data_IF_948149809623
#
_entry.id   IF_948149809623
#
_cell.length_a   1.000
_cell.length_b   1.000
_cell.length_c   1.000
_cell.angle_alpha   90.00
_cell.angle_beta   90.00
_cell.angle_gamma   90.00
#
_symmetry.space_group_name_H-M   'P 1'
#
loop_
_entity.id
_entity.type
_entity.pdbx_description
1 polymer ?
#
# COMPACT_ATOMS: atom_id res chain seq x y z
N UNK A 1 7.02 27.03 -12.27
CA UNK A 1 6.47 25.38 -11.61
C UNK A 1 7.53 24.42 -11.67
N UNK A 2 8.37 23.37 -11.09
CA UNK A 2 9.11 22.70 -11.83
C UNK A 2 8.45 21.38 -12.20
N UNK A 3 8.63 20.87 -13.38
CA UNK A 3 8.34 19.72 -13.70
C UNK A 3 8.36 18.37 -12.68
N UNK A 4 7.42 17.46 -12.45
CA UNK A 4 6.85 16.72 -11.98
C UNK A 4 6.15 15.31 -12.30
N UNK A 5 6.42 14.02 -11.89
CA UNK A 5 5.69 13.01 -11.99
C UNK A 5 5.33 12.46 -10.89
N UNK A 6 4.28 11.47 -11.38
CA UNK A 6 3.93 10.66 -9.98
C UNK A 6 4.53 9.22 -10.71
N UNK A 7 5.29 8.29 -9.43
CA UNK A 7 6.25 7.30 -9.97
C UNK A 7 5.55 6.41 -8.92
N UNK A 8 5.48 5.00 -8.68
CA UNK A 8 5.00 4.26 -8.11
C UNK A 8 6.32 2.92 -7.37
N UNK A 9 5.94 2.63 -6.30
CA UNK A 9 6.78 2.13 -5.69
C UNK A 9 5.84 1.18 -5.29
N UNK A 10 5.92 -0.23 -5.83
CA UNK A 10 5.63 -1.34 -5.56
C UNK A 10 5.72 -2.61 -4.69
N UNK A 11 4.75 -3.07 -3.82
CA UNK A 11 5.23 -4.29 -2.85
C UNK A 11 5.47 -5.56 -3.66
N UNK A 12 7.09 -5.66 -4.13
CA UNK A 12 7.02 -7.43 -4.24
C UNK A 12 6.72 -7.79 -3.33
N UNK A 13 5.66 -9.10 -3.83
CA UNK A 13 5.24 -10.35 -3.16
C UNK A 13 6.24 -11.45 -2.78
N UNK A 14 6.15 -11.69 -1.39
CA UNK A 14 6.99 -12.10 -0.55
C UNK A 14 6.61 -14.01 -0.63
N UNK A 15 7.84 -14.34 -1.11
CA UNK A 15 7.55 -16.17 -0.85
C UNK A 15 6.61 -17.07 0.26
N UNK A 16 6.52 -16.27 1.19
CA UNK A 16 5.53 -16.94 2.22
C UNK A 16 4.04 -16.45 1.79
N UNK A 17 3.54 -16.00 0.89
CA UNK A 17 2.32 -15.82 0.55
C UNK A 17 1.65 -16.64 0.79
N UNK A 18 0.30 -16.54 1.35
CA UNK A 18 -0.19 -17.52 2.45
C UNK A 18 -1.60 -16.62 2.88
N UNK A 19 -2.55 -17.00 2.92
CA UNK A 19 -4.17 -17.15 3.53
C UNK A 19 -3.86 -17.46 4.89
N UNK A 20 -3.40 -16.94 5.55
CA UNK A 20 -3.58 -17.49 7.26
C UNK A 20 -4.67 -16.67 8.03
N UNK A 21 -5.32 -15.52 7.17
CA UNK A 21 -6.61 -14.97 8.16
C UNK A 21 -6.52 -14.45 8.77
N UNK A 22 -5.51 -13.47 8.88
CA UNK A 22 -4.92 -12.80 10.08
C UNK A 22 -5.20 -11.32 10.63
N UNK A 23 -6.03 -10.72 9.64
CA UNK A 23 -6.57 -9.31 9.81
C UNK A 23 -7.83 -9.69 10.69
N UNK A 24 -8.29 -8.82 11.19
CA UNK A 24 -9.65 -8.68 11.69
C UNK A 24 -10.33 -7.79 10.95
N UNK A 25 -11.50 -7.55 10.55
CA UNK A 25 -12.15 -6.52 9.37
C UNK A 25 -11.89 -6.58 8.07
N UNK A 26 -10.65 -7.31 7.22
CA UNK A 26 -10.57 -7.53 6.33
C UNK A 26 -11.11 -9.13 5.48
N UNK A 27 -12.30 -8.70 5.76
CA UNK A 27 -13.65 -10.07 4.92
C UNK A 27 -12.98 -10.89 4.12
N UNK A 28 -11.56 -10.43 2.91
CA UNK A 28 -11.13 -11.27 2.11
C UNK A 28 -10.36 -12.14 2.82
N UNK A 29 -9.25 -11.65 3.69
CA UNK A 29 -8.47 -12.51 4.38
C UNK A 29 -9.22 -13.37 5.08
N UNK A 30 -10.42 -13.17 5.81
CA UNK A 30 -11.06 -13.94 6.72
C UNK A 30 -11.46 -15.27 5.87
N UNK A 31 -12.60 -14.90 4.42
CA UNK A 31 -13.04 -15.84 3.51
C UNK A 31 -12.34 -17.22 3.15
N UNK A 32 -11.20 -16.60 2.92
CA UNK A 32 -10.06 -17.22 2.38
C UNK A 32 -8.94 -17.89 3.18
N UNK A 33 -9.31 -17.80 4.56
CA UNK A 33 -8.51 -18.23 5.59
C UNK A 33 -8.45 -19.98 5.77
N UNK A 34 -7.62 -20.70 5.41
CA UNK A 34 -6.91 -22.17 5.19
C UNK A 34 -7.02 -22.38 3.69
N UNK A 35 -6.87 -21.92 2.64
CA UNK A 35 -7.00 -22.17 1.50
C UNK A 35 -5.38 -22.01 0.90
N UNK A 36 -5.42 -22.61 -0.15
CA UNK A 36 -3.69 -23.14 -0.66
C UNK A 36 -3.75 -21.65 -1.52
N UNK A 37 -2.46 -20.66 -1.22
CA UNK A 37 -2.02 -20.07 -2.06
C UNK A 37 -1.16 -20.39 -3.00
N UNK A 38 -0.75 -19.48 -3.89
CA UNK A 38 0.33 -19.86 -5.14
C UNK A 38 1.26 -18.31 -5.44
N UNK A 39 2.50 -18.65 -3.95
CA UNK A 39 3.35 -17.58 -4.04
C UNK A 39 3.78 -16.79 -5.85
N UNK A 40 3.85 -17.89 -6.41
CA UNK A 40 4.67 -17.97 -7.63
C UNK A 40 3.59 -16.67 -8.60
N UNK A 41 3.05 -17.35 -8.59
CA UNK A 41 1.74 -16.81 -9.21
C UNK A 41 1.14 -15.19 -8.90
N UNK A 42 1.52 -15.27 -7.59
CA UNK A 42 1.20 -13.64 -6.63
C UNK A 42 2.23 -12.79 -6.85
N UNK A 43 4.00 -13.32 -7.06
CA UNK A 43 5.03 -12.61 -7.72
C UNK A 43 4.77 -11.88 -8.88
N UNK A 44 4.57 -13.03 -9.60
CA UNK A 44 4.31 -12.78 -11.39
C UNK A 44 3.28 -11.51 -11.48
N UNK A 45 1.70 -11.64 -10.87
CA UNK A 45 1.00 -11.17 -11.76
C UNK A 45 1.02 -9.12 -10.93
N UNK A 46 1.94 -9.43 -9.90
CA UNK A 46 2.43 -8.09 -9.45
C UNK A 46 3.27 -7.41 -10.19
N UNK A 47 4.33 -8.16 -10.64
CA UNK A 47 5.31 -7.70 -12.02
C UNK A 47 4.55 -7.20 -13.27
N UNK A 48 3.69 -7.77 -14.10
CA UNK A 48 3.08 -7.81 -14.87
C UNK A 48 2.57 -6.59 -14.73
N UNK A 49 1.68 -6.33 -13.05
CA UNK A 49 1.33 -4.85 -13.19
C UNK A 49 1.63 -3.78 -13.54
N UNK A 50 2.91 -4.16 -12.56
CA UNK A 50 3.99 -3.06 -12.69
C UNK A 50 4.43 -2.83 -14.23
N UNK A 51 4.67 -3.84 -14.89
CA UNK A 51 5.51 -3.80 -16.18
C UNK A 51 4.26 -3.00 -16.77
N UNK A 52 2.80 -3.06 -16.99
CA UNK A 52 1.72 -2.67 -17.83
C UNK A 52 1.97 -0.96 -17.35
N UNK A 53 2.23 -0.49 -15.80
CA UNK A 53 2.12 0.84 -15.85
C UNK A 53 3.28 1.58 -16.54
N UNK A 54 4.45 0.69 -16.16
CA UNK A 54 6.20 1.38 -17.00
C UNK A 54 5.79 1.45 -18.58
N UNK A 55 5.58 0.46 -19.20
CA UNK A 55 4.72 0.58 -20.72
C UNK A 55 3.91 1.39 -21.10
N UNK A 56 3.12 2.04 -19.97
CA UNK A 56 2.51 3.52 -20.11
C UNK A 56 3.05 4.40 -19.82
N UNK A 57 4.38 4.91 -20.17
CA UNK A 57 5.55 5.04 -19.58
C UNK A 57 5.31 6.45 -18.20
N UNK A 58 4.31 5.42 -16.70
CA UNK A 58 4.79 5.95 -15.56
C UNK A 58 6.10 5.48 -14.58
N UNK A 59 6.72 5.90 -14.13
CA UNK A 59 7.93 5.52 -13.42
C UNK A 59 7.48 4.57 -12.19
N UNK A 60 8.15 3.47 -12.48
CA UNK A 60 8.09 2.31 -11.27
C UNK A 60 9.04 1.68 -10.80
N UNK A 61 8.88 1.69 -9.42
CA UNK A 61 9.97 1.06 -8.55
C UNK A 61 9.64 -0.07 -7.79
N UNK A 62 10.58 -0.56 -7.23
CA UNK A 62 10.34 -2.41 -6.63
C UNK A 62 10.94 -2.34 -5.52
N UNK A 63 9.47 -2.16 -4.16
CA UNK A 63 10.27 -2.53 -2.65
C UNK A 63 10.41 -3.64 -2.76
N UNK A 64 11.48 -4.55 -1.98
CA UNK A 64 11.75 -5.73 -1.76
C UNK A 64 10.94 -6.03 -0.26
N UNK A 65 10.32 -7.79 -0.74
CA UNK A 65 9.45 -8.17 0.29
C UNK A 65 10.80 -8.64 1.82
N UNK A 66 10.05 -8.83 2.53
CA UNK A 66 10.51 -8.48 3.99
C UNK A 66 11.23 -10.09 4.35
N UNK A 67 12.02 -10.76 5.64
CA UNK A 67 12.30 -11.21 6.07
C UNK A 67 11.17 -12.39 6.70
N UNK A 68 10.79 -13.25 5.99
CA UNK A 68 9.45 -14.36 6.26
C UNK A 68 10.33 -15.77 5.90
N UNK A 69 9.74 -16.48 7.48
CA UNK A 69 9.32 -16.26 8.71
C UNK A 69 10.08 -15.22 9.56
N UNK A 70 9.96 -14.54 10.13
CA UNK A 70 10.97 -13.26 11.18
C UNK A 70 10.87 -14.05 12.34
N UNK A 71 12.10 -14.51 12.11
CA UNK A 71 12.70 -15.44 13.48
C UNK A 71 12.96 -14.69 14.63
N UNK A 72 13.72 -12.89 14.35
CA UNK A 72 14.40 -12.45 15.18
C UNK A 72 12.67 -11.79 16.26
N UNK A 73 11.90 -11.64 15.54
CA UNK A 73 10.43 -11.46 16.14
C UNK A 73 10.25 -12.81 17.44
N UNK A 74 10.29 -14.27 16.79
CA UNK A 74 9.96 -14.96 17.57
C UNK A 74 10.46 -15.09 18.53
N UNK A 75 12.02 -14.79 18.57
CA UNK A 75 13.12 -14.75 19.84
C UNK A 75 12.83 -14.20 20.91
N UNK A 76 12.51 -12.35 20.33
CA UNK A 76 11.79 -11.64 21.32
C UNK A 76 10.57 -12.09 22.50
N UNK A 77 9.81 -12.60 21.88
CA UNK A 77 8.53 -14.40 22.66
C UNK A 77 9.18 -15.34 23.19
N UNK A 78 10.62 -15.30 23.28
CA UNK A 78 11.19 -16.34 24.41
C UNK A 78 11.07 -17.32 23.77
N UNK A 79 11.28 -18.29 22.21
CA UNK A 79 11.63 -19.19 21.51
C UNK A 79 13.09 -18.92 21.58
N UNK A 80 14.03 -20.15 21.78
CA UNK A 80 15.45 -20.18 21.91
C UNK A 80 16.27 -21.68 20.71
N UNK A 81 17.65 -21.69 20.51
CA UNK A 81 17.93 -22.40 19.86
C UNK A 81 18.25 -22.34 18.63
N UNK A 82 18.40 -22.94 17.58
CA UNK A 82 18.91 -22.45 16.64
C UNK A 82 17.61 -22.47 15.29
N UNK A 83 17.69 -21.61 14.36
CA UNK A 83 16.28 -20.97 13.76
C UNK A 83 15.24 -21.99 13.51
N UNK A 84 15.85 -22.92 12.80
CA UNK A 84 14.70 -24.38 12.70
C UNK A 84 13.73 -24.56 13.77
N UNK A 85 14.76 -24.88 15.17
CA UNK A 85 14.21 -25.20 16.20
C UNK A 85 12.75 -24.18 16.80
N UNK A 86 13.26 -22.80 16.73
CA UNK A 86 13.16 -21.21 17.13
C UNK A 86 11.79 -21.70 16.50
N UNK A 87 11.46 -21.51 14.77
CA UNK A 87 10.16 -22.22 13.79
C UNK A 87 9.68 -23.12 14.02
N UNK A 88 10.00 -24.27 14.80
CA UNK A 88 9.71 -25.75 14.75
C UNK A 88 8.79 -25.77 16.47
N UNK A 89 9.31 -25.14 17.68
CA UNK A 89 7.99 -24.19 18.70
C UNK A 89 7.24 -23.42 18.66
N UNK A 90 8.09 -22.48 17.91
CA UNK A 90 6.85 -20.99 17.51
C UNK A 90 5.56 -21.78 16.63
N UNK A 91 5.68 -22.82 16.11
CA UNK A 91 4.13 -23.12 15.49
C UNK A 91 3.46 -24.67 16.48
N UNK A 92 4.74 -24.89 17.06
CA UNK A 92 4.17 -25.81 18.31
C UNK A 92 3.30 -25.36 19.41
N UNK A 93 4.35 -24.50 20.19
CA UNK A 93 3.38 -23.90 21.29
C UNK A 93 2.87 -22.41 21.52
N UNK A 94 2.66 -21.96 20.28
CA UNK A 94 2.12 -20.71 19.48
C UNK A 94 1.92 -19.74 18.23
N UNK A 95 1.45 -20.96 17.48
CA UNK A 95 0.77 -21.00 16.40
C UNK A 95 0.47 -19.52 15.38
N UNK A 96 -0.02 -18.69 16.27
CA UNK A 96 -0.66 -17.61 16.07
C UNK A 96 0.25 -16.52 16.02
N UNK A 97 1.80 -16.76 17.00
CA UNK A 97 2.72 -15.90 16.61
C UNK A 97 3.34 -16.00 15.58
N UNK A 98 3.42 -17.97 15.22
CA UNK A 98 4.04 -18.50 13.87
C UNK A 98 3.76 -17.33 12.87
N UNK A 99 2.49 -17.89 12.67
CA UNK A 99 1.49 -17.48 11.47
C UNK A 99 1.79 -16.11 11.45
N UNK A 100 2.01 -15.06 12.40
CA UNK A 100 2.23 -13.53 11.98
C UNK A 100 3.59 -13.42 11.62
N UNK A 101 4.54 -14.14 12.28
CA UNK A 101 6.03 -14.11 11.68
C UNK A 101 5.98 -14.19 10.35
N UNK A 102 5.03 -14.70 9.64
CA UNK A 102 5.35 -15.34 8.12
C UNK A 102 4.81 -14.77 7.17
N UNK A 103 3.83 -13.48 7.28
CA UNK A 103 3.11 -12.96 6.27
C UNK A 103 3.53 -12.11 5.27
N UNK A 104 3.61 -12.29 4.28
CA UNK A 104 3.43 -11.39 3.15
C UNK A 104 2.93 -9.89 3.29
N UNK A 105 2.52 -9.60 3.94
CA UNK A 105 1.66 -8.04 4.35
C UNK A 105 2.65 -6.80 3.89
N UNK A 106 4.07 -6.81 3.99
CA UNK A 106 4.16 -6.07 2.91
C UNK A 106 4.64 -5.58 1.54
N UNK A 107 3.55 -6.42 0.75
CA UNK A 107 3.20 -6.14 -0.37
C UNK A 107 2.37 -5.38 -0.51
N UNK A 108 1.55 -4.79 0.22
CA UNK A 108 0.42 -3.61 0.53
C UNK A 108 1.93 -2.87 0.59
N UNK A 109 2.25 -1.97 -0.43
CA UNK A 109 2.78 -0.90 -0.63
C UNK A 109 2.36 0.41 -0.11
N UNK A 110 0.92 0.55 -0.54
CA UNK A 110 0.31 1.51 0.23
C UNK A 110 0.11 2.07 2.14
N UNK A 111 0.30 0.99 2.61
CA UNK A 111 0.51 1.31 3.82
C UNK A 111 2.14 1.24 4.53
N UNK A 112 2.83 1.34 3.17
CA UNK A 112 4.43 1.13 3.71
C UNK A 112 4.82 2.40 4.63
N UNK A 113 4.81 3.45 4.05
CA UNK A 113 4.75 5.21 4.47
C UNK A 113 3.77 5.90 3.97
N UNK A 114 3.56 6.99 4.60
CA UNK A 114 2.82 8.40 4.34
C UNK A 114 3.48 9.24 3.60
N UNK A 115 3.79 9.72 2.38
CA UNK A 115 4.66 10.33 1.50
C UNK A 115 3.81 11.98 1.53
N UNK A 116 4.85 12.88 1.55
CA UNK A 116 4.19 14.30 1.16
C UNK A 116 5.68 14.68 0.56
N UNK A 117 5.56 15.09 -1.11
CA UNK A 117 6.15 15.29 -2.05
C UNK A 117 6.65 17.23 -1.42
N UNK A 118 8.45 17.20 -2.56
CA UNK A 118 9.01 18.83 -2.03
C UNK A 118 8.08 19.70 -2.42
N UNK A 119 6.76 19.86 -3.37
CA UNK A 119 5.64 20.52 -3.72
C UNK A 119 5.63 21.24 -2.35
N UNK A 120 4.93 20.22 -1.64
CA UNK A 120 4.42 20.54 -0.05
C UNK A 120 4.91 20.49 1.15
N UNK A 121 6.21 20.37 1.11
CA UNK A 121 6.86 19.90 2.55
C UNK A 121 7.62 21.44 2.77
N UNK A 122 7.55 22.12 3.58
CA UNK A 122 8.33 22.97 4.34
C UNK A 122 10.11 23.50 3.59
N UNK A 123 10.78 22.27 3.89
CA UNK A 123 11.85 21.93 3.72
C UNK A 123 12.55 21.97 2.06
N UNK A 124 11.41 22.31 1.03
CA UNK A 124 11.72 20.91 -0.37
C UNK A 124 12.46 19.68 -0.65
N UNK A 125 12.26 19.01 0.77
CA UNK A 125 12.56 17.34 0.25
C UNK A 125 11.35 16.87 -0.08
N UNK A 126 11.78 15.27 -0.20
CA UNK A 126 10.20 14.49 -0.44
C UNK A 126 10.42 13.89 0.99
N UNK A 127 9.36 14.15 1.84
CA UNK A 127 9.69 13.08 3.18
C UNK A 127 8.56 11.78 2.88
N UNK A 128 9.16 10.95 3.77
CA UNK A 128 8.69 9.32 3.79
C UNK A 128 8.42 9.56 5.47
N UNK A 129 7.22 8.82 5.97
CA UNK A 129 6.55 8.23 7.53
C UNK A 129 6.40 6.86 7.00
N UNK A 130 7.23 5.89 7.51
CA UNK A 130 7.17 4.26 7.33
C UNK A 130 5.54 4.40 8.48
N UNK A 131 4.77 3.57 8.00
CA UNK A 131 3.65 3.38 8.99
C UNK A 131 3.82 2.46 10.02
N UNK A 132 3.56 2.80 11.12
CA UNK A 132 3.97 1.53 12.57
C UNK A 132 3.01 0.55 12.40
N UNK A 133 1.54 0.23 11.83
CA UNK A 133 0.69 -0.66 11.39
C UNK A 133 0.11 -1.35 13.01
N UNK A 134 0.47 -0.91 14.01
CA UNK A 134 0.21 -1.56 15.32
C UNK A 134 -1.24 -2.17 15.90
N UNK A 135 -2.13 -1.58 14.63
CA UNK A 135 -3.39 -2.59 15.04
C UNK A 135 -3.46 -3.92 14.52
N UNK A 136 -2.50 -4.44 13.84
CA UNK A 136 -2.38 -5.93 13.53
C UNK A 136 -0.75 -6.14 13.83
N UNK A 137 -1.14 -7.47 14.52
CA UNK A 137 0.52 -7.72 14.81
C UNK A 137 1.40 -8.44 14.04
N UNK A 138 0.74 -8.65 13.00
CA UNK A 138 1.76 -9.80 11.73
C UNK A 138 2.45 -8.19 11.14
N UNK A 139 1.25 -7.20 10.74
CA UNK A 139 2.09 -5.65 9.90
C UNK A 139 2.77 -4.91 10.97
N UNK A 140 3.13 -4.81 11.91
CA UNK A 140 3.05 -4.04 12.96
C UNK A 140 4.87 -4.43 13.01
N UNK A 141 5.10 -5.63 12.46
CA UNK A 141 6.50 -6.15 12.55
C UNK A 141 7.31 -5.54 11.09
N UNK A 142 6.82 -4.93 10.40
CA UNK A 142 7.15 -3.67 8.51
C UNK A 142 7.95 -3.48 8.91
N UNK A 143 7.42 -2.06 9.99
CA UNK A 143 7.91 -0.54 9.61
C UNK A 143 9.54 -0.46 9.46
N UNK A 144 10.43 -1.43 10.82
CA UNK A 144 11.88 -0.94 10.27
C UNK A 144 12.75 -1.46 9.15
N UNK A 145 12.01 -2.79 8.64
CA UNK A 145 12.87 -3.31 7.29
C UNK A 145 12.31 -2.69 6.21
N UNK A 146 10.72 -1.70 5.98
CA UNK A 146 10.19 -1.01 5.88
C UNK A 146 11.08 0.47 5.26
N UNK A 147 11.61 0.78 6.42
CA UNK A 147 12.24 2.46 6.48
C UNK A 147 13.62 2.10 5.81
N UNK A 148 14.73 0.61 6.36
CA UNK A 148 15.36 0.73 5.17
C UNK A 148 15.22 0.57 3.58
N UNK A 149 14.12 -0.10 3.63
CA UNK A 149 13.62 -0.38 2.13
C UNK A 149 13.53 1.10 1.28
N UNK A 150 13.05 2.10 1.67
CA UNK A 150 12.85 3.37 1.35
C UNK A 150 14.17 4.23 1.92
N UNK A 151 15.25 3.90 2.93
CA UNK A 151 15.83 4.85 2.86
C UNK A 151 17.43 3.97 1.53
N UNK A 152 16.78 2.87 1.02
CA UNK A 152 17.69 2.19 0.01
C UNK A 152 17.11 2.75 -1.28
N UNK A 153 16.01 3.11 -1.42
CA UNK A 153 15.55 3.60 -2.78
C UNK A 153 15.60 4.94 -2.76
N UNK A 154 15.68 5.62 -1.94
CA UNK A 154 15.47 7.05 -2.00
C UNK A 154 17.16 7.68 -1.11
N UNK A 155 18.00 7.34 -1.74
CA UNK A 155 19.17 7.35 -0.41
C UNK A 155 19.68 8.73 -0.33
N UNK A 156 19.83 9.86 -1.38
CA UNK A 156 19.91 11.36 -1.40
C UNK A 156 19.29 12.06 -0.25
N UNK A 157 19.86 12.42 1.06
CA UNK A 157 19.40 13.19 1.90
C UNK A 157 19.29 14.46 1.87
N UNK A 158 19.56 15.11 0.92
CA UNK A 158 19.43 16.41 0.80
C UNK A 158 17.84 16.75 -0.25
N UNK A 159 17.73 15.22 -0.74
CA UNK A 159 16.22 15.68 -1.64
C UNK A 159 15.71 14.71 -0.62
N UNK A 160 15.83 13.94 -0.24
CA UNK A 160 14.31 12.77 0.63
C UNK A 160 14.79 12.85 1.99
N UNK A 161 13.71 12.79 3.14
CA UNK A 161 13.98 12.46 4.34
C UNK A 161 12.82 10.82 5.13
N UNK A 162 13.49 10.68 5.19
CA UNK A 162 12.65 9.13 5.62
C UNK A 162 13.03 8.85 7.10
N UNK A 163 12.16 9.19 7.90
CA UNK A 163 11.81 9.43 8.76
C UNK A 163 11.71 8.26 9.89
N UNK A 164 11.45 7.74 10.91
CA UNK A 164 11.13 7.19 11.62
C UNK A 164 9.88 6.74 12.11
N UNK A 165 9.00 5.48 12.54
CA UNK A 165 7.69 5.24 12.51
C UNK A 165 7.39 5.92 13.64
N UNK A 166 5.78 5.97 13.61
CA UNK A 166 5.40 7.00 14.83
C UNK A 166 5.65 5.84 16.10
N UNK A 167 5.56 5.91 16.96
CA UNK A 167 5.72 5.09 18.15
C UNK A 167 4.56 3.57 18.13
N UNK A 168 4.84 2.66 18.24
CA UNK A 168 3.72 1.82 17.96
C UNK A 168 3.35 1.38 19.43
N UNK A 169 2.00 2.17 19.35
CA UNK A 169 1.01 2.45 20.73
C UNK A 169 -0.11 2.96 19.55
N UNK A 170 -1.44 1.95 20.28
CA UNK A 170 -2.70 2.47 19.85
C UNK A 170 -3.36 3.73 19.47
N UNK A 171 -2.56 4.79 20.76
CA UNK A 171 -2.58 6.24 20.58
C UNK A 171 -2.32 6.68 19.35
N UNK A 172 -1.07 6.24 18.67
CA UNK A 172 -0.08 6.62 17.73
C UNK A 172 -0.48 5.23 16.46
N UNK A 173 -1.51 5.05 16.09
CA UNK A 173 -1.97 3.67 15.13
C UNK A 173 -2.17 4.50 13.66
N UNK A 174 -1.09 4.24 12.66
CA UNK A 174 -0.81 4.69 11.28
C UNK A 174 -0.58 3.82 10.52
N UNK A 175 -1.62 3.66 9.82
CA UNK A 175 -1.50 3.04 8.70
C UNK A 175 -0.99 3.38 6.84
N UNK A 176 -0.73 4.73 7.22
CA UNK A 176 0.32 5.27 6.05
C UNK A 176 -0.71 5.87 4.88
N UNK A 177 -0.28 5.74 3.79
CA UNK A 177 -0.55 6.42 2.50
C UNK A 177 -1.62 5.46 1.82
N UNK A 178 -2.54 4.21 2.51
CA UNK A 178 -4.11 3.89 2.23
C UNK A 178 -5.04 4.76 3.05
N UNK A 179 -4.58 5.82 3.81
CA UNK A 179 -5.72 6.82 4.44
C UNK A 179 -5.22 8.49 3.49
N UNK A 180 -4.45 8.43 2.80
CA UNK A 180 -3.58 9.35 2.46
C UNK A 180 -4.31 9.96 0.70
N UNK A 181 -4.79 11.02 0.55
CA UNK A 181 -5.33 11.62 -0.71
C UNK A 181 -4.76 12.92 -1.04
N UNK A 182 -3.64 12.78 -2.06
CA UNK A 182 -2.78 14.02 -2.38
C UNK A 182 -3.73 14.62 -3.67
N UNK A 183 -4.63 15.59 -3.34
CA UNK A 183 -4.50 16.45 -4.93
C UNK A 183 -4.21 17.98 -4.94
N UNK A 184 -3.96 18.25 -6.34
CA UNK A 184 -3.14 19.25 -7.09
C UNK A 184 -3.81 19.47 -8.75
N UNK A 185 -3.14 20.59 -8.65
CA UNK A 185 -3.80 21.01 -10.47
C UNK A 185 -2.47 20.23 -11.32
N UNK A 186 -1.19 20.33 -11.08
CA UNK A 186 -0.16 19.23 -11.58
C UNK A 186 0.70 18.91 -10.16
N UNK A 187 1.30 17.70 -10.97
CA UNK A 187 1.99 16.91 -10.08
C UNK A 187 2.77 17.78 -8.86
N UNK A 188 3.43 19.02 -9.91
CA UNK A 188 4.89 19.44 -9.45
C UNK A 188 4.19 20.95 -8.85
N UNK A 189 2.86 21.06 -8.79
CA UNK A 189 2.10 22.78 -7.84
C UNK A 189 1.94 22.45 -6.62
N UNK A 190 2.04 23.08 -6.05
CA UNK A 190 1.71 22.78 -4.36
C UNK A 190 0.24 22.40 -4.58
N UNK A 191 -0.37 21.06 -3.48
CA UNK A 191 -1.02 19.87 -3.46
C UNK A 191 -1.64 20.11 -2.34
N UNK A 192 -3.20 20.25 -1.87
CA UNK A 192 -3.78 19.56 -0.86
C UNK A 192 -3.91 18.04 -0.36
N UNK A 193 -3.25 17.81 0.97
CA UNK A 193 -2.92 16.46 1.52
C UNK A 193 -3.82 15.96 2.55
N UNK A 194 -5.44 15.39 1.72
CA UNK A 194 -6.23 14.90 2.48
C UNK A 194 -5.85 13.36 3.39
N UNK A 195 -5.95 13.98 4.34
CA UNK A 195 -5.73 12.54 5.32
C UNK A 195 -6.74 12.14 6.34
N UNK A 196 -7.23 10.76 5.68
CA UNK A 196 -8.30 10.28 6.75
C UNK A 196 -8.23 9.61 7.87
N UNK A 197 -9.05 9.30 9.01
CA UNK A 197 -9.11 8.82 10.12
C UNK A 197 -9.69 8.60 10.58
N UNK A 198 -10.32 7.27 10.98
CA UNK A 198 -11.05 6.32 11.54
C UNK A 198 -11.38 6.83 12.96
N UNK A 199 -10.88 6.93 13.97
CA UNK A 199 -10.67 7.36 15.41
C UNK A 199 -10.09 8.67 16.16
N UNK A 200 -10.22 9.11 17.16
CA UNK A 200 -9.53 9.69 18.32
C UNK A 200 -8.64 8.58 19.02
N UNK A 201 -7.36 9.44 19.52
CA UNK A 201 -7.04 8.33 20.18
C UNK A 201 -7.62 8.18 22.03
N UNK A 202 -8.07 9.01 22.29
CA UNK A 202 -8.39 8.69 23.56
C UNK A 202 -10.03 8.62 23.75
N UNK A 203 -10.37 8.35 22.74
CA UNK A 203 -12.10 8.37 22.56
C UNK A 203 -12.19 6.56 22.08
N UNK A 204 -13.23 5.96 23.48
CA UNK A 204 -13.26 5.11 23.00
C UNK A 204 -14.09 4.75 21.41
N UNK A 205 -13.16 3.52 20.80
CA UNK A 205 -14.02 3.20 19.88
C UNK A 205 -14.56 1.56 20.28
N UNK A 206 -16.10 1.40 19.58
CA UNK A 206 -16.78 0.58 19.78
C UNK A 206 -17.43 -0.29 18.62
N UNK A 207 -16.55 0.39 17.24
CA UNK A 207 -17.16 -0.17 16.01
C UNK A 207 -16.86 -1.76 15.97
N UNK A 208 -17.85 -2.33 14.94
CA UNK A 208 -17.70 -4.03 15.04
C UNK A 208 -16.03 -4.17 14.19
N UNK A 209 -15.10 -3.46 13.44
CA UNK A 209 -14.19 -3.35 13.20
C UNK A 209 -13.52 -2.55 13.80
N UNK A 210 -12.27 -2.77 13.90
CA UNK A 210 -11.18 -1.49 14.00
C UNK A 210 -10.80 -0.36 13.53
N UNK A 211 -11.04 0.68 13.75
CA UNK A 211 -10.65 1.59 13.45
C UNK A 211 -9.08 1.96 13.45
N UNK A 212 -8.49 1.69 12.14
CA UNK A 212 -7.07 1.65 12.39
C UNK A 212 -6.24 2.69 12.31
N UNK A 213 -6.52 3.61 11.83
CA UNK A 213 -6.00 5.10 11.73
C UNK A 213 -6.38 5.78 12.78
N UNK A 214 -5.76 6.84 13.77
CA UNK A 214 -6.05 7.74 14.74
C UNK A 214 -5.61 9.09 14.10
N UNK A 215 -6.45 9.95 14.03
CA UNK A 215 -6.51 11.06 14.07
C UNK A 215 -4.92 11.87 14.47
N UNK A 216 -4.52 11.98 15.60
CA UNK A 216 -3.57 11.83 16.64
C UNK A 216 -2.49 11.39 15.38
N UNK A 217 -2.19 10.30 15.13
CA UNK A 217 -0.86 9.73 13.77
C UNK A 217 -0.86 11.00 12.59
N UNK A 218 -1.85 10.76 12.37
CA UNK A 218 -2.32 11.71 10.67
C UNK A 218 -1.97 13.38 11.37
N UNK A 219 -1.93 14.23 12.06
CA UNK A 219 -1.60 15.18 12.53
C UNK A 219 -0.16 15.23 12.94
N UNK A 220 0.61 14.12 13.59
CA UNK A 220 1.71 13.99 14.08
C UNK A 220 2.16 13.77 12.97
N UNK A 221 1.98 12.91 11.97
CA UNK A 221 3.00 12.88 10.34
C UNK A 221 2.71 13.64 9.82
N UNK A 222 1.43 14.64 9.94
CA UNK A 222 1.84 16.02 8.95
C UNK A 222 2.52 17.11 9.83
N UNK A 223 2.80 17.16 10.56
CA UNK A 223 3.89 17.93 11.56
C UNK A 223 4.93 17.73 10.82
N UNK A 224 5.47 16.32 11.04
CA UNK A 224 7.14 15.84 10.90
C UNK A 224 7.43 15.98 9.56
N UNK A 225 6.66 15.99 8.73
CA UNK A 225 6.81 16.66 7.08
C UNK A 225 6.80 17.93 6.98
N UNK A 226 6.17 18.54 8.20
CA UNK A 226 5.76 20.20 7.56
C UNK A 226 4.64 20.12 6.47
N UNK A 227 4.15 19.66 6.44
CA UNK A 227 2.53 19.40 5.00
C UNK A 227 2.74 20.92 5.08
N UNK A 228 1.84 21.06 3.88
CA UNK A 228 1.27 22.24 3.37
C UNK A 228 0.07 21.82 2.75
N UNK A 229 -1.71 22.30 3.24
CA UNK A 229 -2.76 21.99 2.67
C UNK A 229 -3.38 20.64 3.42
N UNK A 230 -3.08 20.88 4.65
CA UNK A 230 -3.38 19.04 4.98
C UNK A 230 -5.03 20.03 5.59
N UNK A 231 -6.01 18.46 5.44
CA UNK A 231 -7.26 18.42 5.23
C UNK A 231 -7.66 16.86 6.46
N UNK A 232 -8.40 17.12 7.36
CA UNK A 232 -8.26 16.25 8.14
C UNK A 232 -9.74 15.59 8.27
N UNK A 233 -10.10 14.85 7.35
CA UNK A 233 -11.55 14.04 7.22
C UNK A 233 -11.93 12.53 7.77
N UNK A 234 -12.94 12.24 8.80
CA UNK A 234 -13.35 11.30 9.61
C UNK A 234 -13.98 10.09 8.56
N UNK A 235 -13.44 9.15 8.50
CA UNK A 235 -13.92 8.29 7.27
C UNK A 235 -15.16 7.33 8.05
N UNK A 236 -16.54 7.65 7.34
CA UNK A 236 -17.49 7.28 7.72
C UNK A 236 -17.53 5.61 8.69
N UNK A 237 -18.04 5.66 9.90
CA UNK A 237 -18.66 4.90 10.76
C UNK A 237 -18.86 3.56 10.03
N UNK A 238 -19.80 3.82 9.05
CA UNK A 238 -21.34 2.80 8.34
C UNK A 238 -20.01 2.25 7.32
N UNK A 239 -18.72 2.78 6.74
CA UNK A 239 -17.77 2.54 5.78
C UNK A 239 -16.97 1.10 6.74
N UNK A 240 -16.54 1.79 7.80
CA UNK A 240 -15.74 1.02 8.48
C UNK A 240 -16.56 -0.12 9.26
N UNK A 241 -17.87 -0.56 9.59
CA UNK A 241 -18.39 -1.37 10.11
C UNK A 241 -18.83 -2.45 8.82
N UNK A 242 -18.79 -1.88 7.19
CA UNK A 242 -19.46 -2.33 6.13
C UNK A 242 -17.93 -3.23 5.86
N UNK A 243 -16.29 -2.99 6.66
CA UNK A 243 -15.60 -3.92 6.21
C UNK A 243 -14.54 -3.16 5.63
N UNK A 244 -14.71 -1.51 5.50
CA UNK A 244 -13.35 -0.06 5.06
C UNK A 244 -12.67 -0.16 5.87
N UNK A 245 -11.48 -1.13 5.97
CA UNK A 245 -10.25 -1.28 6.89
C UNK A 245 -9.56 0.10 6.69
N UNK A 246 -9.41 0.68 5.38
CA UNK A 246 -8.64 1.65 4.80
C UNK A 246 -9.40 3.03 3.80
N UNK A 247 -9.18 3.90 3.87
CA UNK A 247 -10.16 4.66 2.79
C UNK A 247 -9.69 4.52 1.40
N UNK A 248 -8.77 4.04 1.20
CA UNK A 248 -8.16 3.20 0.01
C UNK A 248 -9.30 2.32 -0.76
N UNK A 249 -10.20 1.61 -0.13
CA UNK A 249 -11.41 1.00 -0.11
C UNK A 249 -12.69 1.75 -0.81
N UNK A 250 -12.75 2.77 -0.38
CA UNK A 250 -13.62 3.91 -0.82
C UNK A 250 -13.28 4.76 -1.29
N UNK A 251 -12.62 5.15 -1.01
CA UNK A 251 -12.09 6.36 -2.06
C UNK A 251 -10.09 6.77 -2.72
N UNK A 252 -10.13 7.32 -3.75
CA UNK A 252 -8.90 7.34 -4.69
C UNK A 252 -8.96 8.64 -5.13
N UNK A 253 -7.75 9.41 -4.95
CA UNK A 253 -7.70 10.94 -5.69
C UNK A 253 -6.64 11.00 -6.97
N UNK A 254 -6.38 11.51 -7.60
CA UNK A 254 -5.32 11.97 -8.57
C UNK A 254 -5.39 13.25 -9.20
N UNK A 255 -4.66 14.10 -8.84
CA UNK A 255 -4.92 15.31 -10.03
C UNK A 255 -5.89 16.18 -8.76
N UNK A 256 -6.42 16.53 -10.13
CA UNK A 256 -7.83 17.28 -9.18
C UNK A 256 -8.80 17.06 -8.67
N UNK A 257 -9.07 15.45 -9.12
CA UNK A 257 -10.13 14.90 -8.67
C UNK A 257 -9.99 13.66 -7.86
N UNK A 258 -11.09 13.82 -6.89
CA UNK A 258 -11.28 12.82 -5.73
C UNK A 258 -12.45 12.07 -6.31
N UNK A 259 -12.35 10.89 -6.46
CA UNK A 259 -13.28 9.50 -7.11
C UNK A 259 -13.64 8.86 -5.39
N UNK A 260 -14.85 8.87 -4.69
CA UNK A 260 -15.21 7.84 -3.87
C UNK A 260 -16.47 7.72 -3.85
N UNK A 261 -16.81 6.98 -2.93
CA UNK A 261 -18.21 6.08 -2.66
C UNK A 261 -19.04 7.46 -1.60
N UNK A 262 -20.43 7.97 -1.08
CA UNK A 262 -21.23 8.60 -0.61
C UNK A 262 -20.59 8.62 0.72
N UNK A 263 -20.38 7.29 1.27
CA UNK A 263 -20.75 7.17 2.79
C UNK A 263 -18.49 6.35 2.53
N UNK A 264 -18.05 7.37 1.78
CA UNK A 264 -16.60 7.52 2.12
C UNK A 264 -16.11 8.02 3.60
N UNK A 265 -17.05 9.59 3.64
CA UNK A 265 -16.72 10.39 4.71
C UNK A 265 -18.07 10.58 5.86
N UNK A 266 -17.51 10.51 7.29
CA UNK A 266 -18.34 10.77 7.97
C UNK A 266 -19.49 12.17 7.90
N UNK A 267 -18.40 12.89 7.55
CA UNK A 267 -18.96 14.19 6.75
C UNK A 267 -18.83 14.87 5.39
N UNK A 268 -19.43 14.01 4.48
CA UNK A 268 -19.21 14.98 3.07
C UNK A 268 -19.16 15.81 2.55
N UNK A 269 -20.06 16.42 3.40
CA UNK A 269 -20.62 17.94 2.76
C UNK A 269 -18.77 19.12 3.23
N UNK A 270 -19.08 18.38 4.61
CA UNK A 270 -17.74 19.37 5.16
C UNK A 270 -16.58 18.58 4.72
N UNK A 271 -16.39 17.39 4.64
CA UNK A 271 -14.97 17.06 4.16
C UNK A 271 -15.09 17.80 2.48
N UNK A 272 -15.71 18.13 1.65
CA UNK A 272 -15.60 18.65 0.16
C UNK A 272 -15.52 20.39 0.45
N UNK A 273 -15.87 20.68 1.25
CA UNK A 273 -15.97 22.37 2.05
C UNK A 273 -14.46 22.56 1.96
N UNK A 274 -13.57 21.95 3.19
CA UNK A 274 -12.41 21.88 3.43
C UNK A 274 -11.48 21.32 2.35
N UNK A 275 -12.03 21.08 1.47
CA UNK A 275 -10.97 20.71 0.49
C UNK A 275 -11.01 22.02 -0.69
N UNK A 276 -12.03 22.17 -0.99
CA UNK A 276 -12.28 23.67 -1.61
C UNK A 276 -11.88 25.07 -0.90
N UNK A 277 -11.84 25.20 0.18
CA UNK A 277 -11.32 25.70 1.35
C UNK A 277 -9.68 25.43 1.00
N UNK A 278 -8.97 24.43 1.34
CA UNK A 278 -7.39 24.51 0.99
C UNK A 278 -6.94 24.67 -0.63
N UNK A 279 -7.56 24.29 -1.42
CA UNK A 279 -7.17 24.53 -2.84
C UNK A 279 -7.71 25.55 -3.19
N UNK A 280 -8.29 26.72 -2.55
CA UNK A 280 -8.38 28.38 -3.15
C UNK A 280 -7.14 28.64 -3.39
N UNK A 281 -7.32 29.00 -5.08
CA UNK A 281 -6.32 29.93 -5.29
C UNK A 281 -5.07 29.30 -6.18
N UNK A 282 -5.47 27.68 -6.02
CA UNK A 282 -4.81 26.53 -6.33
C UNK A 282 -5.13 25.90 -7.85
N UNK A 283 -6.31 25.18 -7.62
CA UNK A 283 -7.21 24.77 -8.27
C UNK A 283 -8.92 24.56 -7.91
N UNK A 284 -9.53 24.33 -8.96
CA UNK A 284 -10.85 23.68 -8.35
C UNK A 284 -10.81 22.17 -8.33
N UNK A 285 -11.04 22.00 -7.50
CA UNK A 285 -11.62 20.13 -6.86
C UNK A 285 -12.35 19.58 -7.80
N UNK A 286 -12.80 18.54 -8.59
CA UNK A 286 -13.87 17.28 -8.87
C UNK A 286 -13.79 16.93 -8.67
N UNK A 287 -15.21 16.23 -7.71
CA UNK A 287 -15.67 15.65 -6.33
C UNK A 287 -16.16 14.43 -7.73
N UNK A 288 -15.94 13.18 -7.63
CA UNK A 288 -16.81 11.87 -8.94
C UNK A 288 -17.12 11.26 -7.49
N UNK A 289 -18.22 11.25 -7.23
CA UNK A 289 -19.08 11.11 -6.31
C UNK A 289 -20.05 9.85 -6.80
N UNK A 290 -19.97 8.57 -5.81
CA UNK A 290 -20.65 7.06 -6.35
C UNK A 290 -22.01 6.96 -5.35
N UNK A 291 -23.21 6.76 -5.68
CA UNK A 291 -23.95 6.77 -4.87
C UNK A 291 -24.00 5.10 -4.45
N UNK A 292 -24.62 4.96 -3.50
CA UNK A 292 -25.36 4.02 -2.57
C UNK A 292 -26.36 2.78 -3.49
N UNK A 293 -27.26 3.66 -4.64
CA UNK A 293 -28.03 3.27 -5.02
C UNK A 293 -27.29 2.48 -6.54
N UNK A 294 -25.98 3.49 -7.04
CA UNK A 294 -25.84 2.67 -7.77
C UNK A 294 -24.72 1.41 -7.44
N UNK A 295 -24.15 1.79 -6.79
CA UNK A 295 -23.26 0.62 -6.03
C UNK A 295 -23.00 0.62 -4.88
N UNK A 296 -24.02 -0.36 -4.23
CA UNK A 296 -24.22 -0.85 -2.43
C UNK A 296 -22.51 -1.25 -2.18
N UNK A 297 -22.16 -0.36 -1.01
CA UNK A 297 -21.36 -0.85 0.10
C UNK A 297 -20.82 -1.91 -0.39
N UNK A 298 -21.34 -2.92 -0.02
CA UNK A 298 -20.80 -4.50 -0.24
C UNK A 298 -20.23 -4.85 -1.49
N UNK A 299 -20.86 -4.31 -2.86
CA UNK A 299 -20.23 -4.22 -3.58
C UNK A 299 -18.90 -3.39 -4.38
N UNK A 300 -19.07 -2.67 -3.68
CA UNK A 300 -17.67 -1.57 -3.57
C UNK A 300 -16.73 -2.39 -3.12
N UNK A 301 -16.82 -3.13 -2.14
CA UNK A 301 -15.80 -3.80 -1.22
C UNK A 301 -15.59 -5.19 -1.44
N UNK A 302 -16.50 -5.70 -2.60
CA UNK A 302 -15.98 -7.33 -2.89
C UNK A 302 -15.38 -6.93 -3.97
N UNK A 303 -15.61 -5.83 -5.10
CA UNK A 303 -15.23 -5.65 -6.38
C UNK A 303 -13.75 -4.99 -6.32
N UNK A 304 -13.61 -3.99 -4.87
CA UNK A 304 -12.26 -3.11 -5.41
C UNK A 304 -12.52 -2.01 -5.86
N UNK A 305 -13.24 -1.80 -6.60
CA UNK A 305 -13.68 -0.47 -7.33
C UNK A 305 -12.88 0.23 -7.03
N UNK A 306 -12.89 1.26 -5.73
CA UNK A 306 -12.17 2.40 -5.50
C UNK A 306 -10.54 1.91 -5.09
N UNK A 307 -10.64 0.83 -4.32
CA UNK A 307 -9.04 0.17 -4.71
C UNK A 307 -8.31 -0.08 -5.68
N UNK A 308 -8.74 0.98 -6.70
CA UNK A 308 -7.87 1.11 -8.32
C UNK A 308 -6.90 2.39 -8.36
N UNK A 309 -6.13 1.83 -9.37
CA UNK A 309 -5.13 3.14 -9.70
C UNK A 309 -5.94 4.24 -10.09
N UNK A 310 -6.14 5.45 -9.72
CA UNK A 310 -6.53 6.67 -11.11
C UNK A 310 -5.35 7.50 -10.92
N UNK A 311 -4.82 7.26 -12.51
CA UNK A 311 -3.63 7.65 -12.78
C UNK A 311 -3.53 8.49 -13.97
N UNK A 312 -2.60 9.41 -14.25
CA UNK A 312 -2.19 10.50 -15.09
C UNK A 312 -1.62 9.80 -16.53
N UNK A 313 -1.72 9.42 -17.50
CA UNK A 313 -1.00 8.91 -18.38
C UNK A 313 -0.29 10.06 -19.05
N UNK A 314 0.84 10.07 -19.48
CA UNK A 314 1.76 11.07 -20.19
C UNK A 314 0.98 11.13 -21.34
N UNK A 315 0.46 12.11 -21.76
CA UNK A 315 -0.19 12.66 -23.33
C UNK A 315 -1.65 12.20 -23.27
N UNK A 316 -2.33 11.58 -22.45
CA UNK A 316 -3.54 11.94 -21.97
C UNK A 316 -4.65 13.13 -21.23
N UNK A 317 -5.41 13.75 -21.98
CA UNK A 317 -5.99 15.00 -21.46
C UNK A 317 -6.94 14.35 -19.99
N UNK A 318 -7.12 13.07 -19.82
CA UNK A 318 -8.01 12.35 -18.95
C UNK A 318 -7.39 11.57 -18.24
N UNK A 319 -7.86 11.15 -16.66
CA UNK A 319 -7.25 10.21 -15.86
C UNK A 319 -7.60 8.67 -16.17
N UNK A 320 -6.91 8.32 -16.24
CA UNK A 320 -6.97 6.34 -16.17
C UNK A 320 -7.38 5.90 -15.14
N UNK A 321 -8.36 4.91 -14.74
CA UNK A 321 -8.67 4.24 -13.78
C UNK A 321 -8.47 2.49 -14.26
N UNK A 322 -7.16 2.05 -13.52
CA UNK A 322 -6.84 0.84 -13.26
C UNK A 322 -7.46 0.15 -12.18
N UNK A 323 -7.95 -0.69 -12.83
CA UNK A 323 -9.13 -1.78 -11.79
C UNK A 323 -8.47 -3.16 -11.68
N UNK A 324 -9.35 -4.14 -10.65
CA UNK A 324 -8.67 -5.25 -10.45
C UNK A 324 -9.68 -6.29 -11.53
N UNK A 325 -9.34 -7.52 -11.90
CA UNK A 325 -10.64 -8.01 -12.86
C UNK A 325 -11.95 -7.98 -11.64
N UNK A 326 -11.95 -8.45 -10.52
CA UNK A 326 -13.21 -8.44 -9.46
C UNK A 326 -13.90 -6.80 -9.90
N UNK A 327 -13.75 -6.11 -10.42
CA UNK A 327 -14.22 -5.16 -10.65
C UNK A 327 -15.15 -5.42 -12.26
N UNK A 328 -14.56 -5.68 -13.16
CA UNK A 328 -15.09 -6.02 -14.42
C UNK A 328 -16.27 -7.13 -13.89
N UNK A 329 -15.73 -8.06 -13.53
CA UNK A 329 -16.58 -9.41 -12.71
C UNK A 329 -17.96 -9.09 -12.08
N UNK A 330 -17.99 -7.95 -11.11
CA UNK A 330 -19.39 -7.37 -10.71
C UNK A 330 -20.14 -6.67 -11.54
N UNK A 331 -20.82 -6.60 -11.90
CA UNK A 331 -22.02 -6.09 -12.95
C UNK A 331 -22.20 -4.56 -12.19
N UNK A 332 -22.58 -4.29 -11.10
CA UNK A 332 -22.86 -2.68 -10.74
C UNK A 332 -21.39 -2.29 -10.83
N UNK A 333 -20.72 -2.97 -10.20
CA UNK A 333 -19.12 -1.66 -10.54
C UNK A 333 -18.42 -1.50 -11.82
N UNK A 334 -18.59 -2.79 -12.51
CA UNK A 334 -18.72 -2.55 -13.91
C UNK A 334 -19.43 -1.18 -14.59
N UNK A 335 -20.34 -1.54 -14.70
CA UNK A 335 -21.76 -0.49 -15.14
C UNK A 335 -21.05 0.85 -14.59
N UNK A 336 -20.66 0.97 -13.16
CA UNK A 336 -20.19 2.38 -12.85
C UNK A 336 -18.67 2.71 -13.68
N UNK A 337 -17.81 1.55 -13.68
CA UNK A 337 -16.51 2.30 -14.14
C UNK A 337 -16.67 2.58 -15.48
N UNK A 338 -17.47 1.35 -16.84
CA UNK A 338 -17.85 1.98 -18.14
C UNK A 338 -18.81 3.75 -18.37
N UNK A 339 -19.61 3.80 -17.63
CA UNK A 339 -20.27 4.93 -17.12
C UNK A 339 -19.53 6.33 -16.73
N UNK A 340 -18.38 6.05 -16.01
CA UNK A 340 -16.94 6.93 -15.64
C UNK A 340 -16.02 7.40 -17.50
N UNK A 341 -15.92 6.11 -17.91
CA UNK A 341 -15.18 6.04 -19.18
C UNK A 341 -15.95 6.95 -20.17
N UNK A 342 -17.26 6.72 -20.26
CA UNK A 342 -18.36 6.86 -21.35
C UNK A 342 -18.72 8.23 -20.94
N UNK A 343 -18.19 8.89 -19.75
CA UNK A 343 -18.97 10.75 -19.61
C UNK A 343 -17.76 11.26 -19.99
N UNK A 344 -18.61 12.63 -20.05
CA UNK A 344 -17.27 13.58 -19.99
C UNK A 344 -16.32 14.35 -18.69
N UNK A 345 -16.19 13.21 -18.14
CA UNK A 345 -16.24 13.59 -16.66
C UNK A 345 -14.50 13.49 -16.84
N UNK A 346 -13.53 14.05 -15.55
CA UNK A 346 -12.40 13.46 -15.43
C UNK A 346 -11.65 12.17 -15.85
N UNK A 347 -12.47 10.94 -15.71
CA UNK A 347 -11.78 9.97 -15.93
C UNK A 347 -12.52 9.10 -17.49
N UNK A 348 -11.59 9.23 -18.50
CA UNK A 348 -11.81 9.01 -19.65
C UNK A 348 -11.54 7.50 -19.99
N UNK A 349 -11.07 6.13 -19.06
CA UNK A 349 -10.32 5.04 -19.73
C UNK A 349 -10.63 4.35 -18.39
N UNK A 350 -11.10 3.41 -17.98
CA UNK A 350 -11.00 1.73 -17.74
C UNK A 350 -10.31 0.85 -17.96
N UNK A 351 -8.94 0.16 -17.60
CA UNK A 351 -7.73 -0.77 -17.85
C UNK A 351 -8.41 -1.29 -16.29
N UNK A 352 -7.98 -3.10 -16.60
CA UNK A 352 -8.13 -3.89 -15.87
C UNK A 352 -6.95 -4.92 -15.61
N UNK A 353 -6.58 -5.42 -14.23
CA UNK A 353 -5.36 -6.18 -14.29
C UNK A 353 -5.68 -7.33 -13.30
N UNK A 354 -5.22 -8.30 -13.68
CA UNK A 354 -4.90 -9.40 -12.57
C UNK A 354 -4.01 -9.52 -11.89
N UNK A 355 -4.14 -9.37 -10.54
CA UNK A 355 -3.76 -9.49 -8.85
C UNK A 355 -4.57 -10.59 -8.06
N UNK A 356 -5.79 -11.17 -8.47
CA UNK A 356 -6.37 -12.17 -7.86
C UNK A 356 -5.57 -13.07 -6.51
N UNK A 357 -4.32 -13.14 -6.86
CA UNK A 357 -3.86 -13.55 -5.46
C UNK A 357 -3.90 -12.47 -4.50
N UNK A 358 -3.75 -11.55 -4.93
CA UNK A 358 -3.17 -10.31 -3.97
C UNK A 358 -5.12 -9.99 -3.46
N UNK A 359 -5.87 -9.81 -4.20
CA UNK A 359 -7.27 -9.56 -3.85
C UNK A 359 -8.08 -10.77 -2.48
N UNK A 360 -7.76 -12.02 -3.46
CA UNK A 360 -7.82 -12.76 -2.24
C UNK A 360 -7.31 -12.89 -0.32
N UNK A 361 -6.10 -11.91 -0.45
CA UNK A 361 -6.23 -11.58 1.08
C UNK A 361 -6.26 -10.32 1.11
N UNK A 362 -7.34 -9.27 -0.08
CA UNK A 362 -7.43 -7.98 0.49
C UNK A 362 -7.28 -7.06 0.21
N UNK A 363 -5.93 -7.32 -0.83
CA UNK A 363 -5.02 -5.99 -1.51
C UNK A 363 -5.48 -5.83 -3.03
N UNK A 364 -5.85 -4.79 -4.06
CA UNK A 364 -6.35 -4.60 -4.97
C UNK A 364 -4.71 -3.85 -5.90
N UNK A 365 -5.36 -3.34 -6.88
CA UNK A 365 -4.05 -2.23 -7.38
C UNK A 365 -3.62 -1.58 -6.99
N UNK A 366 -4.42 -0.47 -6.49
CA UNK A 366 -3.69 0.67 -5.59
C UNK A 366 -3.07 0.35 -4.40
N UNK A 367 -3.61 -0.93 -3.31
CA UNK A 367 -2.65 -1.57 -2.04
C UNK A 367 -1.46 -1.93 -2.58
N UNK A 368 -1.23 -2.55 -3.53
CA UNK A 368 0.63 -2.99 -3.99
C UNK A 368 1.04 -2.23 -4.20
N UNK A 369 0.70 -0.29 -4.52
CA UNK A 369 1.93 0.64 -4.72
C UNK A 369 1.67 2.04 -3.55
N UNK A 370 2.80 2.12 -3.25
CA UNK A 370 3.20 3.63 -2.86
C UNK A 370 3.05 4.75 -3.90
N UNK A 371 2.50 5.42 -4.16
CA UNK A 371 2.94 6.55 -4.86
C UNK A 371 3.57 7.68 -4.25
N UNK A 372 4.69 7.87 -5.06
CA UNK A 372 5.49 9.24 -5.19
C UNK A 372 5.94 10.07 -5.79
N UNK A 373 5.50 10.92 -5.18
CA UNK A 373 5.90 12.81 -6.57
C UNK A 373 7.15 13.27 -6.45
N UNK A 374 7.78 12.84 -8.04
CA UNK A 374 9.09 13.54 -7.60
C UNK A 374 9.33 14.17 -9.27
N UNK A 375 10.00 15.02 -9.07
CA UNK A 375 10.79 16.37 -9.81
C UNK A 375 11.45 15.23 -10.39
N UNK A 376 11.96 16.17 -11.90
CA UNK A 376 12.84 15.10 -12.62
C UNK A 376 14.45 15.14 -11.54
N UNK A 377 14.71 16.04 -11.10
CA UNK A 377 16.44 15.64 -10.34
C UNK A 377 15.96 14.82 -9.39
N UNK A 378 15.11 15.05 -8.30
CA UNK A 378 14.93 13.87 -7.38
C UNK A 378 14.78 12.56 -8.11
N UNK A 379 13.82 12.36 -9.05
CA UNK A 379 13.84 10.63 -9.54
C UNK A 379 15.32 10.91 -10.38
N UNK A 380 15.85 11.30 -10.94
CA UNK A 380 17.29 11.16 -10.60
C UNK A 380 17.94 10.33 -10.09
N UNK A 381 17.83 10.99 -8.71
CA UNK A 381 18.70 10.70 -7.16
C UNK A 381 18.09 9.27 -6.73
N UNK A 382 16.86 8.60 -7.36
CA UNK A 382 16.59 7.32 -6.64
C UNK A 382 17.40 6.71 -7.15
N UNK A 383 17.44 5.04 -6.52
CA UNK A 383 18.38 3.91 -6.90
C UNK A 383 18.04 3.50 -7.97
N UNK A 384 18.95 3.66 -9.14
CA UNK A 384 17.93 2.92 -10.30
C UNK A 384 18.04 1.46 -10.55
N UNK A 385 19.09 0.91 -9.75
CA UNK A 385 18.66 -0.59 -9.49
C UNK A 385 17.41 -1.07 -9.28
N UNK A 386 16.48 -0.74 -8.53
CA UNK A 386 15.34 -0.28 -8.02
C UNK A 386 14.03 -0.22 -9.04
N UNK A 387 14.48 0.41 -10.26
CA UNK A 387 13.93 0.88 -11.20
C UNK A 387 13.26 0.44 -11.55
N UNK A 388 12.26 0.00 -12.04
CA UNK A 388 11.65 -1.27 -13.33
C UNK A 388 12.12 -0.96 -14.40
N UNK A 389 12.83 -1.71 -15.49
CA UNK A 389 13.29 -1.80 -16.43
C UNK A 389 12.84 -3.39 -16.97
N UNK A 390 13.17 -3.21 -18.58
CA UNK A 390 12.44 -4.37 -19.63
C UNK A 390 13.54 -5.94 -18.77
N UNK A 391 15.20 -5.23 -18.40
CA UNK A 391 15.99 -6.11 -18.26
C UNK A 391 15.70 -6.37 -16.33
N UNK A 392 15.27 -5.51 -16.10
CA UNK A 392 15.04 -6.01 -14.44
C UNK A 392 13.93 -6.53 -14.28
N UNK A 393 12.72 -6.27 -14.94
CA UNK A 393 11.55 -7.12 -15.15
C UNK A 393 12.10 -8.66 -15.42
N UNK A 394 12.46 -8.81 -16.34
CA UNK A 394 12.60 -10.03 -16.59
C UNK A 394 13.61 -10.79 -15.46
N UNK A 395 14.68 -10.48 -14.94
CA UNK A 395 15.47 -10.88 -13.75
C UNK A 395 14.54 -11.47 -12.65
N UNK A 396 13.46 -10.76 -12.76
CA UNK A 396 12.82 -10.83 -11.02
C UNK A 396 11.22 -11.88 -11.92
N UNK A 397 11.14 -12.03 -12.85
CA UNK A 397 10.29 -12.83 -13.26
C UNK A 397 11.12 -14.24 -13.23
N UNK A 398 12.67 -14.41 -13.65
CA UNK A 398 13.05 -15.67 -13.58
C UNK A 398 13.47 -15.83 -11.95
N UNK A 399 13.62 -14.93 -11.40
CA UNK A 399 13.95 -15.03 -9.82
C UNK A 399 12.92 -15.53 -9.06
N UNK A 400 11.34 -15.10 -9.45
CA UNK A 400 10.28 -15.47 -9.47
C UNK A 400 9.95 -16.51 -9.38
N UNK A 401 10.18 -17.50 -10.41
CA UNK A 401 9.73 -18.89 -11.41
C UNK A 401 10.85 -20.07 -10.32
N UNK A 402 11.97 -19.30 -10.57
CA UNK A 402 13.05 -20.11 -9.39
C UNK A 402 13.05 -20.33 -8.03
N UNK A 403 12.30 -19.61 -7.12
CA UNK A 403 12.30 -19.04 -5.87
C UNK A 403 11.38 -19.75 -5.35
N UNK A 404 9.96 -19.59 -5.88
CA UNK A 404 8.66 -19.13 -5.44
C UNK A 404 8.13 -20.69 -5.29
N UNK A 405 7.26 -21.16 -4.55
CA UNK A 405 6.72 -22.56 -4.83
C UNK A 405 5.08 -21.88 -5.79
N UNK A 406 4.39 -22.80 -6.35
CA UNK A 406 3.44 -22.58 -6.95
C UNK A 406 1.98 -23.37 -6.04
N UNK A 407 2.22 -23.84 -5.00
CA UNK A 407 1.37 -24.36 -4.15
C UNK A 407 1.83 -24.18 -2.51
N UNK A 408 1.41 -23.46 -1.72
CA UNK A 408 1.60 -23.02 -0.59
C UNK A 408 0.29 -22.73 0.52
N UNK A 409 0.61 -24.01 1.46
CA UNK A 409 -0.94 -23.95 2.55
C UNK A 409 -0.22 -23.55 3.84
N UNK A 410 -1.19 -22.93 4.37
CA UNK A 410 -0.73 -22.46 5.68
C UNK A 410 0.22 -23.12 6.58
N UNK A 411 -0.19 -24.91 6.80
CA UNK A 411 0.36 -25.92 7.48
C UNK A 411 1.56 -25.85 6.99
N UNK A 412 2.34 -25.79 5.66
CA UNK A 412 3.50 -25.47 5.05
C UNK A 412 4.66 -24.14 5.51
N UNK A 413 3.81 -23.07 6.22
CA UNK A 413 4.34 -22.40 6.86
C UNK A 413 5.65 -22.87 8.11
N UNK A 414 5.32 -23.59 8.68
CA UNK A 414 6.08 -24.92 9.76
C UNK A 414 7.35 -25.54 8.80
N UNK A 415 7.37 -25.42 7.39
CA UNK A 415 8.54 -26.30 6.98
C UNK A 415 9.90 -25.43 7.23
N UNK A 416 11.24 -26.28 7.57
CA UNK A 416 12.14 -25.34 7.58
C UNK A 416 13.13 -25.09 6.37
N UNK A 417 12.52 -25.86 4.91
CA UNK A 417 13.23 -26.07 3.56
C UNK A 417 12.26 -24.44 3.05
N UNK A 418 11.33 -23.84 3.27
CA UNK A 418 10.56 -22.87 2.80
C UNK A 418 11.72 -21.32 3.57
N UNK A 419 12.25 -21.32 4.89
CA UNK A 419 12.78 -20.55 5.30
C UNK A 419 13.98 -20.34 4.64
N UNK A 420 14.72 -21.88 4.68
CA UNK A 420 16.10 -21.55 3.90
C UNK A 420 15.81 -21.08 2.54
N UNK A 421 14.27 -21.30 1.73
CA UNK A 421 14.37 -20.91 0.27
C UNK A 421 14.04 -19.62 0.38
N UNK A 422 13.41 -19.33 1.37
CA UNK A 422 12.99 -17.56 1.01
C UNK A 422 14.17 -16.46 1.69
N UNK A 423 14.97 -17.12 2.51
CA UNK A 423 16.23 -16.04 2.59
C UNK A 423 17.29 -16.56 1.38
N UNK A 424 17.42 -17.38 0.83
CA UNK A 424 18.04 -17.78 -0.40
C UNK A 424 17.64 -16.79 -1.61
N UNK A 425 16.15 -16.72 -1.27
CA UNK A 425 15.67 -16.14 -2.77
C UNK A 425 16.20 -14.27 -2.43
N UNK A 426 15.90 -13.83 -1.58
CA UNK A 426 16.07 -12.69 -0.55
C UNK A 426 17.76 -11.94 -0.61
N UNK A 427 18.94 -13.28 -0.16
CA UNK A 427 19.93 -12.81 -0.79
C UNK A 427 20.46 -12.58 -2.08
N UNK A 428 19.54 -13.29 -3.24
CA UNK A 428 20.06 -13.17 -4.34
C UNK A 428 19.37 -11.92 -4.26
N UNK A 429 17.98 -11.47 -4.31
CA UNK A 429 17.51 -10.32 -4.68
C UNK A 429 18.07 -9.22 -3.92
N UNK A 430 18.97 -9.38 -2.96
CA UNK A 430 20.03 -7.92 -2.46
C UNK A 430 20.86 -7.56 -3.10
N UNK A 431 21.60 -8.69 -4.04
CA UNK A 431 22.02 -8.60 -5.13
C UNK A 431 21.59 -8.08 -6.53
N UNK A 432 20.23 -8.20 -6.82
CA UNK A 432 19.63 -7.99 -8.04
C UNK A 432 19.33 -6.50 -7.76
N UNK A 433 18.96 -6.12 -6.49
CA UNK A 433 18.16 -4.79 -6.36
C UNK A 433 19.65 -3.39 -6.45
N UNK A 434 20.88 -3.87 -6.06
CA UNK A 434 21.71 -3.46 -5.36
C UNK A 434 21.66 -2.56 -3.97
N UNK A 435 21.20 -3.39 -2.79
CA UNK A 435 20.74 -3.16 -1.33
C UNK A 435 22.16 -3.32 -0.34
N UNK A 436 23.08 -3.22 -1.19
CA UNK A 436 23.95 -3.18 0.04
C UNK A 436 24.55 -4.70 0.87
N UNK A 437 25.32 -4.28 1.67
CA UNK A 437 25.91 -5.80 2.77
C UNK A 437 24.77 -5.45 4.50
N UNK A 438 24.17 -6.81 4.69
CA UNK A 438 23.15 -7.00 6.04
C UNK A 438 21.70 -5.99 5.65
N UNK A 439 21.64 -6.02 4.26
CA UNK A 439 20.04 -5.41 4.86
C UNK A 439 18.94 -5.90 5.17
N UNK A 440 18.64 -7.20 4.94
CA UNK A 440 17.97 -7.96 5.86
C UNK A 440 18.90 -8.36 7.09
N UNK A 441 17.79 -8.71 8.32
CA UNK A 441 18.47 -9.32 9.74
C UNK A 441 18.83 -10.54 9.78
N UNK A 442 18.69 -11.57 8.64
CA UNK A 442 19.83 -12.84 8.47
C UNK A 442 21.19 -12.63 8.05
N UNK A 443 21.04 -11.71 7.25
CA UNK A 443 22.52 -11.46 6.55
C UNK A 443 23.30 -10.27 7.18
N UNK A 444 23.04 -10.44 8.63
CA UNK A 444 23.71 -9.52 9.68
C UNK A 444 24.57 -10.89 10.45
N UNK A 445 25.62 -10.06 10.91
CA UNK A 445 26.38 -11.18 11.85
C UNK A 445 25.96 -11.59 13.45
#
# INVERSE_FOLDING_TARGET
>A
MTPAVEANADGLIGPTHSYAGLSPGNLASSLNKGEASNPRAAVLQGLDKMKTLADLGLPQFVLPPHERPNIPFLRTLGFTGSDAQVLEQAWKDAPSFAAAACSASPMWAANAATVTPSADAADGRVHFTPANLVTNLHRSLEHQQTKRALDALFPAADRFAVHDALPSVAHLADEGAANHVRLCAEHGAPGVNLLVWGREAFTPWDGPYPARQTREASQAVGRRHGASGVVLAQQSKAAIAGGTFHNDVVCVGARDTLFFHDLAFEDTAGTQAAIRRATEGLFDPIFVEVSSADLPLADAISSYLFNSMLIQIPGEDRLTLICPTETRDNPRSHAVAQALAASNGPIGQVRYVDVRQSMRNGGGPACLRLRVVLTEAELAATNPAMRLTDALHARLKTWGERWYRDELRPADLADQALLDESRSALDELTAILDLGGGFYPFQRP
#
